data_IF_257618238890
#
_entry.id   IF_257618238890
#
_cell.length_a   1.000
_cell.length_b   1.000
_cell.length_c   1.000
_cell.angle_alpha   90.00
_cell.angle_beta   90.00
_cell.angle_gamma   90.00
#
_symmetry.space_group_name_H-M   'P 1'
#
loop_
_entity.id
_entity.type
_entity.pdbx_description
1 polymer ?
#
# COMPACT_ATOMS: atom_id res chain seq x y z
N UNK A 1 20.47 -23.14 10.67
CA UNK A 1 20.06 -22.40 10.28
C UNK A 1 20.74 -23.16 8.66
N UNK A 2 19.76 -22.48 7.42
CA UNK A 2 19.74 -23.14 6.15
C UNK A 2 20.20 -22.16 5.34
N UNK A 3 21.20 -21.45 4.45
CA UNK A 3 21.37 -21.00 3.07
C UNK A 3 21.30 -21.52 2.23
N UNK A 4 20.45 -20.86 1.61
CA UNK A 4 20.36 -21.37 -0.17
C UNK A 4 20.14 -20.66 -1.18
N UNK A 5 20.92 -20.90 -2.10
CA UNK A 5 20.93 -19.37 -3.14
C UNK A 5 20.42 -20.72 -4.45
N UNK A 6 20.06 -20.12 -5.20
CA UNK A 6 19.60 -20.02 -6.78
C UNK A 6 20.76 -20.46 -7.45
N UNK A 7 20.68 -21.01 -8.54
CA UNK A 7 21.74 -21.27 -9.48
C UNK A 7 21.64 -20.10 -10.73
N UNK A 8 22.46 -19.19 -10.77
CA UNK A 8 22.51 -18.01 -11.63
C UNK A 8 21.26 -18.10 -13.13
N UNK A 9 21.31 -19.32 -13.66
CA UNK A 9 20.19 -19.67 -14.70
C UNK A 9 18.60 -19.62 -14.10
N UNK A 10 18.69 -19.55 -12.66
CA UNK A 10 17.41 -19.48 -11.97
C UNK A 10 17.18 -18.05 -11.62
N UNK A 11 18.03 -17.71 -10.55
CA UNK A 11 18.19 -16.32 -10.08
C UNK A 11 17.51 -14.69 -11.07
N UNK A 12 16.09 -14.90 -11.12
CA UNK A 12 15.80 -14.03 -11.68
C UNK A 12 16.08 -12.85 -11.18
N UNK A 13 15.63 -13.01 -9.72
CA UNK A 13 15.42 -11.61 -8.67
C UNK A 13 17.18 -10.84 -9.10
N UNK A 14 18.40 -11.64 -8.98
CA UNK A 14 19.61 -11.26 -8.95
C UNK A 14 20.03 -10.57 -10.62
N UNK A 15 19.59 -11.50 -11.53
CA UNK A 15 19.70 -10.74 -12.84
C UNK A 15 18.67 -9.51 -13.08
N UNK A 16 17.78 -9.07 -12.63
CA UNK A 16 16.87 -7.81 -12.62
C UNK A 16 17.76 -6.83 -11.51
N UNK A 17 18.08 -7.17 -10.71
CA UNK A 17 19.25 -5.87 -9.86
C UNK A 17 19.88 -5.62 -10.48
N UNK A 18 20.90 -6.51 -10.69
CA UNK A 18 21.55 -6.10 -11.58
C UNK A 18 21.68 -5.27 -12.92
N UNK A 19 20.99 -5.74 -13.68
CA UNK A 19 20.16 -4.70 -14.64
C UNK A 19 19.92 -3.48 -14.18
N UNK A 20 19.32 -3.31 -13.58
CA UNK A 20 18.89 -2.04 -12.22
C UNK A 20 20.28 -1.28 -11.66
N UNK A 21 21.17 -1.79 -11.68
CA UNK A 21 22.49 -1.16 -10.85
C UNK A 21 22.92 -0.79 -12.37
N UNK A 22 23.58 -1.67 -13.04
CA UNK A 22 23.81 -1.21 -14.40
C UNK A 22 23.16 -0.19 -15.39
N UNK A 23 21.97 -0.41 -15.43
CA UNK A 23 21.41 0.48 -16.28
C UNK A 23 20.82 2.04 -16.00
N UNK A 24 20.37 1.50 -15.06
CA UNK A 24 19.41 3.07 -14.51
C UNK A 24 20.66 3.61 -13.27
N UNK A 25 21.17 2.98 -12.45
CA UNK A 25 21.96 4.01 -11.18
C UNK A 25 23.51 3.68 -12.12
N UNK A 26 23.70 3.81 -13.02
CA UNK A 26 25.26 3.31 -13.92
C UNK A 26 26.16 3.62 -13.33
N UNK A 27 25.98 2.55 -11.66
CA UNK A 27 26.80 1.90 -11.17
C UNK A 27 27.62 0.59 -12.42
N UNK A 28 29.46 0.31 -12.11
CA UNK A 28 29.95 -0.72 -12.35
C UNK A 28 29.74 -2.33 -11.27
N UNK A 29 28.81 -3.16 -11.49
CA UNK A 29 28.52 -3.43 -11.03
C UNK A 29 28.70 -5.19 -11.81
N UNK A 30 29.45 -6.57 -11.25
CA UNK A 30 30.04 -7.10 -12.12
C UNK A 30 28.75 -8.32 -11.82
N UNK A 31 28.32 -8.30 -10.60
CA UNK A 31 27.24 -9.46 -10.42
C UNK A 31 26.31 -9.15 -9.38
N UNK A 32 25.71 -9.48 -8.82
CA UNK A 32 24.88 -9.55 -7.88
C UNK A 32 24.63 -11.16 -7.68
N UNK A 33 24.52 -12.08 -6.04
CA UNK A 33 24.19 -12.67 -5.79
C UNK A 33 23.02 -12.54 -4.33
N UNK A 34 22.03 -13.33 -4.30
CA UNK A 34 20.89 -13.29 -3.08
C UNK A 34 20.95 -14.66 -2.89
N UNK A 35 20.85 -14.80 -1.02
CA UNK A 35 20.70 -15.88 -0.11
C UNK A 35 19.66 -15.62 0.13
N UNK A 36 19.66 -16.90 0.12
CA UNK A 36 18.02 -16.70 1.08
C UNK A 36 18.23 -17.26 2.80
N UNK A 37 17.73 -16.73 3.30
CA UNK A 37 18.36 -17.34 4.74
C UNK A 37 17.36 -17.95 5.85
N UNK A 38 17.12 -19.08 6.21
CA UNK A 38 16.50 -19.48 6.78
C UNK A 38 16.85 -19.76 8.43
N UNK A 39 16.68 -18.87 9.10
CA UNK A 39 16.85 -19.53 10.63
C UNK A 39 15.91 -20.21 11.16
N UNK A 40 16.17 -21.08 12.67
CA UNK A 40 15.26 -22.30 13.22
C UNK A 40 15.87 -22.49 14.54
N UNK A 41 14.90 -22.22 15.49
CA UNK A 41 15.84 -22.65 16.72
C UNK A 41 15.67 -24.27 17.11
N UNK A 42 14.94 -25.13 16.37
CA UNK A 42 15.36 -26.57 16.46
C UNK A 42 16.17 -27.11 15.59
N UNK A 43 17.38 -27.34 15.55
CA UNK A 43 18.50 -27.95 14.70
C UNK A 43 18.01 -29.26 13.93
N UNK A 44 17.24 -30.16 15.02
CA UNK A 44 17.20 -31.25 14.73
C UNK A 44 16.17 -31.68 13.65
N UNK A 45 15.17 -30.34 13.62
CA UNK A 45 14.05 -30.85 12.62
C UNK A 45 14.80 -29.46 11.02
N UNK A 46 16.22 -30.05 11.09
CA UNK A 46 16.64 -29.43 9.65
C UNK A 46 16.82 -30.17 8.35
N UNK A 47 16.86 -31.97 8.60
CA UNK A 47 16.44 -32.26 7.59
C UNK A 47 15.09 -32.65 7.02
N UNK A 48 13.86 -32.15 7.71
CA UNK A 48 12.56 -31.99 7.04
C UNK A 48 12.57 -30.67 6.37
N UNK A 49 12.76 -29.58 7.23
CA UNK A 49 12.88 -28.25 6.67
C UNK A 49 13.66 -28.68 5.31
N UNK A 50 14.76 -28.73 4.88
CA UNK A 50 15.51 -29.28 4.10
C UNK A 50 14.65 -29.49 2.88
N UNK A 51 14.31 -31.12 2.56
CA UNK A 51 13.19 -31.57 1.97
C UNK A 51 12.16 -31.25 1.59
N UNK A 52 11.55 -30.64 2.44
CA UNK A 52 10.30 -29.78 2.00
C UNK A 52 10.51 -28.21 1.08
N UNK A 53 11.65 -27.36 1.71
CA UNK A 53 11.41 -25.80 1.14
C UNK A 53 12.26 -25.73 -0.15
N UNK A 54 13.42 -26.82 -0.15
CA UNK A 54 14.93 -26.73 -1.13
C UNK A 54 14.60 -27.71 -2.17
N UNK A 55 14.63 -26.89 -3.32
CA UNK A 55 14.77 -28.17 -4.56
C UNK A 55 16.03 -28.00 -5.04
N UNK A 56 17.18 -29.13 -5.09
CA UNK A 56 18.57 -29.16 -5.57
C UNK A 56 18.49 -29.14 -6.81
N UNK A 57 17.29 -28.77 -7.71
CA UNK A 57 17.74 -28.37 -9.14
C UNK A 57 17.72 -26.76 -9.77
N UNK A 58 17.29 -26.62 -8.87
CA UNK A 58 17.01 -25.18 -9.10
C UNK A 58 18.16 -24.37 -7.92
N UNK A 59 19.03 -24.75 -7.32
CA UNK A 59 19.92 -24.34 -6.21
C UNK A 59 20.50 -25.22 -5.50
N UNK A 60 21.22 -24.59 -4.65
CA UNK A 60 22.69 -25.74 -3.53
C UNK A 60 22.53 -24.78 -1.86
N UNK A 61 22.52 -25.55 -1.17
CA UNK A 61 22.69 -25.10 0.30
C UNK A 61 24.18 -24.84 0.27
N UNK A 62 24.51 -23.51 1.23
CA UNK A 62 25.59 -22.92 1.46
C UNK A 62 26.00 -23.39 2.54
N UNK A 63 27.33 -24.15 2.85
CA UNK A 63 27.27 -24.58 4.69
C UNK A 63 27.60 -23.42 5.52
N UNK A 64 28.51 -21.83 5.12
CA UNK A 64 28.76 -21.20 5.71
C UNK A 64 28.27 -19.83 4.51
N UNK A 65 27.91 -18.90 5.50
CA UNK A 65 27.82 -17.39 4.77
C UNK A 65 29.07 -16.90 4.46
N UNK A 66 29.00 -16.35 3.38
CA UNK A 66 29.94 -15.54 2.48
C UNK A 66 29.79 -14.53 3.52
N UNK A 67 31.90 -13.95 3.12
CA UNK A 67 32.24 -12.15 3.78
C UNK A 67 30.84 -11.58 2.65
N UNK A 68 31.08 -10.49 3.46
CA UNK A 68 30.90 -9.22 2.41
C UNK A 68 29.14 -9.02 2.33
N UNK A 69 28.23 -10.02 3.14
CA UNK A 69 27.01 -9.43 2.44
C UNK A 69 26.32 -8.69 3.03
N UNK A 70 25.21 -7.63 2.32
CA UNK A 70 24.11 -6.87 2.99
C UNK A 70 23.30 -7.45 3.26
N UNK A 71 23.02 -7.89 4.77
CA UNK A 71 21.85 -8.29 5.28
C UNK A 71 20.57 -7.84 5.34
N UNK A 72 19.37 -8.37 4.86
CA UNK A 72 18.34 -7.11 5.13
C UNK A 72 16.75 -8.45 5.51
N UNK A 73 16.33 -7.33 6.44
CA UNK A 73 14.74 -7.68 6.85
C UNK A 73 14.05 -7.23 6.89
N UNK A 74 12.45 -7.75 6.84
CA UNK A 74 11.37 -7.36 6.97
C UNK A 74 11.37 -6.59 8.50
N UNK A 75 11.00 -5.31 9.09
CA UNK A 75 11.11 -5.12 10.36
C UNK A 75 9.64 -5.66 11.40
N UNK A 76 10.00 -5.86 12.49
CA UNK A 76 9.52 -6.39 13.51
C UNK A 76 7.69 -5.78 12.90
N UNK A 77 6.51 -6.54 12.95
CA UNK A 77 5.51 -6.03 12.54
C UNK A 77 4.78 -6.09 11.37
N UNK A 78 5.92 -6.15 10.15
CA UNK A 78 5.21 -6.41 8.93
C UNK A 78 5.58 -7.96 8.57
N UNK A 79 4.25 -8.16 7.58
CA UNK A 79 4.13 -9.21 7.22
C UNK A 79 5.12 -9.79 6.38
N UNK A 80 6.20 -10.84 6.40
CA UNK A 80 7.00 -11.54 5.30
C UNK A 80 6.01 -13.24 5.18
N UNK A 81 5.75 -12.85 3.73
CA UNK A 81 5.25 -13.70 3.36
C UNK A 81 5.66 -15.36 3.03
N UNK A 82 6.73 -14.87 2.66
CA UNK A 82 8.15 -16.23 2.81
C UNK A 82 8.04 -16.70 3.79
N UNK A 83 8.14 -16.28 4.67
CA UNK A 83 8.13 -16.57 6.73
C UNK A 83 7.17 -17.62 6.58
N UNK A 84 5.78 -16.91 6.89
CA UNK A 84 4.10 -17.09 7.22
C UNK A 84 4.27 -18.64 6.16
N UNK A 85 4.04 -18.38 5.06
CA UNK A 85 4.03 -19.58 4.02
C UNK A 85 4.87 -20.66 4.29
N UNK A 86 6.22 -21.00 4.59
CA UNK A 86 7.03 -21.84 4.87
C UNK A 86 6.41 -22.41 6.16
N UNK A 87 7.17 -21.41 7.15
CA UNK A 87 6.08 -21.97 8.18
C UNK A 87 4.53 -23.08 8.76
N UNK A 88 3.48 -22.58 7.82
CA UNK A 88 2.11 -22.93 7.07
C UNK A 88 2.30 -24.56 6.33
N UNK A 89 3.05 -24.30 5.85
CA UNK A 89 3.42 -25.48 5.08
C UNK A 89 4.15 -26.48 5.99
N UNK A 90 5.20 -25.98 6.44
CA UNK A 90 6.55 -27.08 7.50
C UNK A 90 5.23 -27.67 8.47
N UNK A 91 4.30 -27.17 9.25
CA UNK A 91 3.59 -27.07 10.54
C UNK A 91 2.44 -27.90 9.47
N UNK A 92 1.77 -27.98 8.33
CA UNK A 92 0.61 -28.62 7.63
C UNK A 92 1.36 -30.18 7.11
N UNK A 93 2.27 -30.15 6.62
CA UNK A 93 2.84 -30.81 5.65
C UNK A 93 4.22 -32.40 6.46
N UNK A 94 4.98 -31.45 7.34
CA UNK A 94 6.33 -32.30 8.00
C UNK A 94 5.81 -32.43 9.74
N UNK A 95 5.12 -31.27 10.27
CA UNK A 95 4.71 -31.84 11.40
C UNK A 95 6.35 -30.70 11.84
N UNK A 96 6.98 -29.87 11.70
CA UNK A 96 7.83 -29.01 11.92
C UNK A 96 7.21 -28.05 12.99
N UNK A 97 7.48 -27.73 14.48
CA UNK A 97 7.13 -27.08 15.45
C UNK A 97 7.96 -25.85 15.99
N UNK A 98 9.06 -26.03 15.31
CA UNK A 98 10.44 -25.07 15.37
C UNK A 98 9.61 -23.59 14.92
N UNK A 99 10.16 -22.31 15.33
CA UNK A 99 9.94 -21.52 14.71
C UNK A 99 10.77 -21.10 13.43
N UNK A 100 10.34 -20.39 12.78
CA UNK A 100 11.68 -19.72 11.49
C UNK A 100 11.72 -18.17 11.43
N UNK A 101 12.30 -17.78 11.03
CA UNK A 101 12.73 -16.39 10.46
C UNK A 101 13.26 -16.62 8.98
N UNK A 102 13.11 -15.63 8.25
CA UNK A 102 13.14 -15.64 7.03
C UNK A 102 13.64 -14.17 6.47
N UNK A 103 14.86 -13.87 6.21
CA UNK A 103 15.80 -12.65 6.03
C UNK A 103 16.92 -13.47 4.55
N UNK A 104 17.47 -12.05 4.22
CA UNK A 104 18.08 -12.15 2.49
C UNK A 104 19.30 -11.78 2.84
N UNK A 105 20.03 -12.46 2.35
CA UNK A 105 22.20 -11.61 1.97
C UNK A 105 22.18 -11.27 0.75
N UNK A 106 22.56 -9.85 0.40
CA UNK A 106 22.98 -10.09 -0.99
C UNK A 106 24.23 -9.88 -0.80
N UNK A 107 25.17 -10.10 -1.98
CA UNK A 107 26.61 -9.76 -2.20
C UNK A 107 26.40 -9.02 -3.54
N UNK A 108 27.35 -8.01 -3.78
CA UNK A 108 27.62 -7.26 -5.03
C UNK A 108 28.67 -7.08 -5.37
N UNK A 109 29.32 -7.25 -6.45
CA UNK A 109 30.69 -7.58 -6.90
C UNK A 109 30.75 -5.80 -7.73
N UNK A 110 31.23 -5.05 -6.61
CA UNK A 110 31.41 -3.81 -7.25
C UNK A 110 33.10 -3.47 -7.37
N UNK A 111 33.16 -2.38 -8.90
CA UNK A 111 34.09 -2.06 -8.98
C UNK A 111 34.81 -0.85 -7.79
N UNK A 112 33.70 0.09 -7.36
CA UNK A 112 34.01 0.71 -5.87
C UNK A 112 32.75 0.87 -5.13
N UNK A 113 33.70 0.36 -3.60
CA UNK A 113 32.63 -0.16 -2.79
C UNK A 113 31.92 0.97 -2.27
N UNK A 114 32.67 2.10 -2.50
CA UNK A 114 31.56 3.46 -2.10
C UNK A 114 30.28 3.59 -3.03
N UNK A 115 29.95 2.77 -4.03
CA UNK A 115 28.71 2.56 -4.31
C UNK A 115 27.86 1.66 -3.95
N UNK A 116 27.83 0.90 -2.95
CA UNK A 116 27.02 0.14 -2.06
C UNK A 116 26.13 0.99 -1.26
N UNK A 117 26.22 2.35 -0.89
CA UNK A 117 25.22 2.67 -0.30
C UNK A 117 24.41 3.42 -1.11
N UNK A 118 24.63 3.55 -2.33
CA UNK A 118 24.00 4.83 -3.46
C UNK A 118 22.96 2.78 -3.73
N UNK A 119 23.09 2.27 -3.63
CA UNK A 119 22.76 0.65 -4.15
C UNK A 119 21.68 0.33 -3.30
N UNK A 120 22.20 0.17 -1.42
CA UNK A 120 21.28 0.02 -0.68
C UNK A 120 20.14 1.08 -0.66
N UNK A 121 20.23 2.22 -0.55
CA UNK A 121 18.92 3.68 -0.85
C UNK A 121 18.24 3.09 -1.96
N UNK A 122 18.57 2.62 -3.34
CA UNK A 122 17.87 2.73 -3.99
C UNK A 122 16.65 1.31 -4.07
N UNK A 123 17.56 -0.09 -3.73
CA UNK A 123 16.85 -1.27 -3.51
C UNK A 123 15.96 -1.24 -2.33
N UNK A 124 16.11 -0.87 -1.07
CA UNK A 124 15.58 -1.45 0.12
C UNK A 124 14.83 -0.10 0.40
N UNK A 125 14.05 -0.61 0.96
CA UNK A 125 12.82 0.64 1.67
C UNK A 125 12.80 0.97 3.28
N UNK A 126 13.61 1.82 3.41
CA UNK A 126 13.87 1.86 5.00
C UNK A 126 12.60 2.02 6.03
N UNK A 127 11.41 2.20 5.20
CA UNK A 127 10.42 2.46 6.48
C UNK A 127 9.89 0.69 6.50
N UNK A 128 9.99 0.10 5.96
CA UNK A 128 9.63 -1.38 6.39
C UNK A 128 11.05 -2.47 6.79
N UNK A 129 11.60 -1.98 5.90
CA UNK A 129 13.05 -3.13 6.20
C UNK A 129 14.00 -2.32 6.63
N UNK A 130 14.90 -3.06 7.01
CA UNK A 130 16.48 -2.83 8.17
C UNK A 130 17.52 -3.81 8.11
N UNK A 131 18.58 -3.29 7.64
CA UNK A 131 20.06 -3.75 7.72
C UNK A 131 19.81 -5.31 9.08
N UNK A 132 20.49 -6.29 9.17
CA UNK A 132 20.25 -7.18 9.86
C UNK A 132 21.80 -7.47 10.55
N UNK A 133 22.47 -7.50 11.16
CA UNK A 133 23.13 -8.47 12.07
C UNK A 133 23.29 -9.91 11.95
N UNK A 134 23.29 -10.88 11.26
CA UNK A 134 23.35 -12.51 11.39
C UNK A 134 23.57 -12.89 12.97
N UNK A 135 24.17 -12.09 13.36
CA UNK A 135 24.80 -12.81 14.96
C UNK A 135 23.70 -12.46 16.07
N UNK A 136 22.92 -11.33 16.03
CA UNK A 136 22.09 -11.06 16.14
C UNK A 136 20.29 -11.57 15.72
N UNK A 137 20.38 -12.54 15.46
CA UNK A 137 19.17 -13.51 15.31
C UNK A 137 18.67 -13.54 16.50
N UNK A 138 16.63 -13.06 16.68
CA UNK A 138 16.51 -13.41 18.00
C UNK A 138 14.88 -13.73 17.24
N UNK A 139 14.70 -14.98 17.70
CA UNK A 139 13.15 -15.70 17.89
C UNK A 139 12.10 -15.25 18.88
N UNK A 140 12.76 -14.76 19.77
CA UNK A 140 11.44 -13.90 20.65
C UNK A 140 11.05 -12.64 20.00
N UNK A 141 9.98 -12.26 19.89
CA UNK A 141 9.09 -11.19 19.88
C UNK A 141 9.53 -10.50 21.08
N UNK A 142 10.31 -9.67 21.37
CA UNK A 142 10.84 -8.57 21.88
C UNK A 142 10.20 -7.44 21.51
N UNK A 143 8.97 -6.98 22.08
CA UNK A 143 7.88 -6.09 21.96
C UNK A 143 9.25 -4.90 22.91
N UNK A 144 10.25 -4.55 21.70
CA UNK A 144 11.63 -3.68 22.75
C UNK A 144 10.91 -2.53 23.35
N UNK A 145 9.95 -1.90 22.75
CA UNK A 145 9.70 -0.39 23.03
C UNK A 145 8.47 -0.53 23.62
N UNK A 146 8.68 -0.15 25.02
CA UNK A 146 7.16 0.73 25.98
C UNK A 146 7.20 1.47 25.62
N UNK A 147 7.68 2.76 24.97
CA UNK A 147 7.36 4.10 24.81
C UNK A 147 5.89 4.53 24.45
N UNK A 148 5.55 3.22 23.63
CA UNK A 148 4.29 3.54 22.95
C UNK A 148 3.03 3.72 24.05
N UNK A 149 3.06 2.71 25.68
CA UNK A 149 2.54 2.36 26.50
C UNK A 149 2.91 3.60 27.49
N UNK A 150 3.57 4.23 27.33
CA UNK A 150 4.12 5.27 28.52
C UNK A 150 3.27 6.33 27.97
N UNK A 151 2.34 7.11 29.44
CA UNK A 151 1.74 8.11 28.65
C UNK A 151 2.47 9.56 28.57
N UNK A 152 2.26 10.37 27.62
CA UNK A 152 2.75 11.35 27.01
C UNK A 152 2.20 12.75 28.14
N UNK A 153 3.17 12.63 29.22
CA UNK A 153 3.05 13.78 30.12
C UNK A 153 3.15 14.88 29.81
N UNK A 154 1.61 15.97 30.59
CA UNK A 154 1.44 17.24 30.69
C UNK A 154 0.77 17.48 29.06
N UNK A 155 0.46 16.46 28.53
CA UNK A 155 -0.42 16.55 27.43
C UNK A 155 -1.75 17.65 27.97
N UNK A 156 -2.21 16.62 28.78
CA UNK A 156 -3.73 17.62 28.98
C UNK A 156 -3.32 19.52 29.28
N UNK A 157 -2.04 19.71 29.73
CA UNK A 157 -2.16 21.35 29.20
C UNK A 157 -1.06 21.77 28.89
N UNK A 158 -0.94 21.08 27.44
CA UNK A 158 -0.20 21.37 26.18
C UNK A 158 -0.94 22.81 25.84
N UNK A 159 -0.01 23.88 25.42
CA UNK A 159 -0.42 25.12 24.90
C UNK A 159 -0.63 24.46 23.58
N UNK A 160 -1.20 25.55 22.31
CA UNK A 160 -1.63 25.48 20.91
C UNK A 160 -0.09 25.27 20.39
N UNK A 161 1.04 26.19 20.92
CA UNK A 161 2.35 26.06 20.50
C UNK A 161 3.07 24.52 20.85
N UNK A 162 2.43 24.23 22.12
CA UNK A 162 3.31 22.96 21.96
C UNK A 162 2.78 21.36 21.66
N UNK A 163 1.37 21.81 21.51
CA UNK A 163 0.79 20.46 20.39
C UNK A 163 1.29 20.56 19.32
N UNK A 164 1.06 22.12 18.24
CA UNK A 164 1.95 21.86 17.23
C UNK A 164 3.47 21.19 17.05
N UNK A 165 4.18 21.43 17.81
CA UNK A 165 5.80 21.09 18.90
C UNK A 165 5.70 19.65 18.86
N UNK A 166 4.80 18.97 19.17
CA UNK A 166 4.32 17.64 19.58
C UNK A 166 4.00 16.62 18.52
N UNK A 167 2.93 17.15 17.86
CA UNK A 167 2.81 17.12 16.43
C UNK A 167 3.53 16.76 15.20
N UNK A 168 4.49 17.63 15.02
CA UNK A 168 5.87 17.61 14.13
C UNK A 168 6.90 16.60 14.90
N UNK A 169 7.12 16.51 16.28
CA UNK A 169 8.22 15.81 16.83
C UNK A 169 7.25 14.41 16.78
N UNK A 170 6.49 13.80 16.78
CA UNK A 170 6.07 12.46 17.17
C UNK A 170 5.60 12.10 15.68
N UNK A 171 5.42 13.13 14.64
CA UNK A 171 5.11 12.64 13.25
C UNK A 171 3.67 12.20 13.13
N UNK A 172 2.52 12.81 14.49
CA UNK A 172 1.39 12.84 14.05
C UNK A 172 0.72 13.43 12.97
N UNK A 173 -0.44 12.86 12.53
CA UNK A 173 -1.45 13.62 11.18
C UNK A 173 -2.24 13.98 11.56
N UNK A 174 -2.80 14.00 12.87
CA UNK A 174 -4.38 14.79 13.44
C UNK A 174 -3.67 16.10 13.10
N UNK A 175 -4.80 17.14 13.45
CA UNK A 175 -4.57 18.84 13.26
C UNK A 175 -4.85 19.40 14.51
N UNK A 176 -4.49 20.49 14.50
CA UNK A 176 -4.78 21.38 15.87
C UNK A 176 -6.08 21.17 16.31
N UNK A 177 -7.21 21.43 16.22
CA UNK A 177 -8.57 20.82 16.64
C UNK A 177 -9.06 19.41 17.19
N UNK A 178 -8.45 18.75 16.51
CA UNK A 178 -8.42 17.15 16.86
C UNK A 178 -8.07 17.42 17.94
N UNK A 179 -6.27 17.25 18.15
CA UNK A 179 -5.05 17.58 19.26
C UNK A 179 -6.13 18.16 20.47
N UNK A 180 -6.50 18.87 20.00
CA UNK A 180 -7.15 19.82 21.30
C UNK A 180 -8.76 18.86 21.50
N UNK A 181 -9.84 18.92 21.34
CA UNK A 181 -10.62 17.18 21.23
C UNK A 181 -10.31 17.01 22.22
N UNK A 182 -8.92 15.89 21.45
CA UNK A 182 -8.04 14.80 21.87
C UNK A 182 -7.73 15.12 23.52
N UNK A 183 -7.00 16.38 23.57
CA UNK A 183 -6.77 17.10 25.18
C UNK A 183 -8.11 17.22 26.41
N UNK A 184 -8.87 17.85 25.73
CA UNK A 184 -10.67 18.39 26.17
C UNK A 184 -10.93 16.70 26.86
N UNK A 185 -11.00 15.57 25.90
CA UNK A 185 -11.18 13.91 26.53
C UNK A 185 -10.49 13.74 28.11
N UNK A 186 -9.18 13.65 27.37
CA UNK A 186 -8.38 12.89 28.85
C UNK A 186 -8.29 14.00 29.95
N UNK A 187 -8.33 15.05 29.92
CA UNK A 187 -8.61 16.39 31.03
C UNK A 187 -10.07 15.48 31.57
N UNK A 188 -10.94 15.35 31.08
CA UNK A 188 -12.32 14.77 31.51
C UNK A 188 -11.94 12.83 32.19
N UNK A 189 -10.98 12.76 31.48
CA UNK A 189 -10.81 11.31 32.19
C UNK A 189 -9.47 11.53 33.61
N UNK A 190 -9.19 12.48 33.48
CA UNK A 190 -7.97 13.08 34.79
C UNK A 190 -6.61 12.36 34.42
N UNK A 191 -6.43 11.93 33.58
CA UNK A 191 -5.23 11.47 32.74
C UNK A 191 -4.65 11.90 31.78
N UNK A 192 -3.55 11.84 31.67
CA UNK A 192 -2.57 12.20 30.12
C UNK A 192 -3.09 10.86 29.74
N UNK A 193 -3.06 10.69 27.95
CA UNK A 193 -3.14 9.93 26.76
C UNK A 193 -1.72 9.16 27.00
N UNK A 194 -2.01 7.87 26.55
CA UNK A 194 -0.64 7.16 26.46
C UNK A 194 -0.65 7.72 24.49
N UNK A 195 0.86 7.53 24.21
CA UNK A 195 1.28 7.81 22.70
C UNK A 195 0.46 6.70 21.79
N UNK A 196 0.06 5.31 22.09
CA UNK A 196 -0.22 3.99 21.26
C UNK A 196 -2.00 4.77 21.26
N UNK A 197 -2.66 5.47 22.34
CA UNK A 197 -4.32 6.24 22.40
C UNK A 197 -3.97 6.85 21.42
N UNK A 198 -3.13 7.90 21.46
CA UNK A 198 -2.94 9.42 20.72
C UNK A 198 -3.17 8.40 19.15
N UNK A 199 -2.01 7.57 18.81
CA UNK A 199 -1.64 7.00 17.58
C UNK A 199 -3.12 6.37 16.80
N UNK A 200 -3.74 5.42 18.06
CA UNK A 200 -4.70 4.63 17.24
C UNK A 200 -5.94 5.80 17.04
N UNK A 201 -6.12 7.06 17.63
CA UNK A 201 -6.94 8.43 17.13
C UNK A 201 -6.43 8.55 15.58
N UNK A 202 -5.20 8.98 15.76
CA UNK A 202 -4.89 9.16 14.76
C UNK A 202 -4.51 8.61 13.30
N UNK A 203 -5.04 7.71 13.53
CA UNK A 203 -5.16 6.12 12.49
C UNK A 203 -6.36 6.23 11.91
N UNK A 204 -7.28 6.62 12.85
CA UNK A 204 -8.98 6.46 12.42
C UNK A 204 -9.39 7.52 12.71
N UNK A 205 -8.76 9.13 12.84
CA UNK A 205 -9.30 10.08 12.02
C UNK A 205 -8.05 10.37 10.96
N UNK A 206 -7.39 9.72 10.14
CA UNK A 206 -6.95 10.37 9.32
C UNK A 206 -7.99 10.76 8.15
N UNK A 207 -7.86 11.73 7.56
CA UNK A 207 -8.11 11.96 6.13
C UNK A 207 -8.21 10.80 4.93
N UNK A 208 -8.10 9.79 5.36
CA UNK A 208 -7.61 8.58 4.43
C UNK A 208 -8.97 9.24 3.26
N UNK A 209 -8.45 8.77 1.68
CA UNK A 209 -9.19 9.63 0.86
C UNK A 209 -9.20 10.67 0.86
N UNK A 210 -8.60 11.46 1.65
CA UNK A 210 -9.42 12.80 1.66
C UNK A 210 -10.87 12.77 2.04
N UNK A 211 -11.64 11.89 2.74
CA UNK A 211 -13.10 11.48 3.18
C UNK A 211 -13.72 13.35 3.54
N UNK A 212 -13.32 13.68 4.49
CA UNK A 212 -13.20 14.72 5.20
C UNK A 212 -12.84 15.98 4.56
N UNK A 213 -11.84 16.26 3.65
CA UNK A 213 -11.35 17.27 2.59
C UNK A 213 -12.75 17.65 1.89
N UNK A 214 -13.16 16.07 1.10
CA UNK A 214 -14.52 16.22 0.33
C UNK A 214 -15.63 16.77 0.88
N UNK A 215 -15.79 16.30 2.39
CA UNK A 215 -17.14 16.72 2.77
C UNK A 215 -17.18 18.15 3.60
N UNK A 216 -15.93 18.74 3.46
CA UNK A 216 -15.64 20.27 4.01
C UNK A 216 -16.68 21.39 3.52
N UNK A 217 -17.56 21.90 4.31
CA UNK A 217 -18.80 22.83 3.88
C UNK A 217 -17.90 23.79 2.91
N UNK A 218 -18.31 24.56 1.85
CA UNK A 218 -17.76 25.28 1.02
C UNK A 218 -18.48 26.56 1.22
N UNK A 219 -18.51 27.77 1.43
CA UNK A 219 -19.57 28.82 2.11
C UNK A 219 -19.28 30.07 0.85
N UNK A 220 -17.92 30.15 0.18
CA UNK A 220 -18.16 31.16 -0.75
C UNK A 220 -17.49 30.50 -1.95
N UNK A 221 -17.90 30.99 -3.19
CA UNK A 221 -17.32 30.63 -4.48
C UNK A 221 -17.00 31.55 -5.61
N UNK A 222 -15.65 31.72 -5.60
CA UNK A 222 -15.04 32.81 -6.33
C UNK A 222 -13.94 32.42 -7.38
N UNK A 223 -15.50 32.77 -8.53
CA UNK A 223 -14.27 32.42 -9.80
C UNK A 223 -13.28 33.55 -10.61
N UNK A 224 -12.04 33.35 -10.93
CA UNK A 224 -11.17 34.37 -11.46
C UNK A 224 -11.69 34.73 -12.48
N UNK A 225 -11.00 36.38 -13.08
CA UNK A 225 -10.82 36.10 -14.33
C UNK A 225 -10.28 35.71 -15.41
N UNK A 226 -10.75 35.09 -16.70
CA UNK A 226 -9.44 34.16 -17.27
C UNK A 226 -10.43 33.78 -18.49
N UNK A 227 -9.55 32.95 -19.19
CA UNK A 227 -10.15 32.42 -20.28
C UNK A 227 -11.25 31.45 -20.55
N UNK A 228 -11.07 30.65 -19.28
CA UNK A 228 -12.36 29.69 -18.57
C UNK A 228 -13.28 30.23 -18.30
N UNK A 229 -13.33 31.25 -17.54
CA UNK A 229 -14.52 32.15 -16.75
C UNK A 229 -16.25 31.44 -17.20
N UNK A 230 -16.06 32.32 -18.36
CA UNK A 230 -17.54 32.12 -18.95
C UNK A 230 -17.86 30.35 -18.37
N UNK A 231 -17.08 29.44 -18.54
CA UNK A 231 -17.13 27.93 -18.86
C UNK A 231 -17.37 27.73 -17.25
N UNK A 232 -16.75 28.04 -16.55
CA UNK A 232 -16.45 27.14 -15.18
C UNK A 232 -17.83 28.34 -14.20
N UNK A 233 -18.27 29.36 -14.62
CA UNK A 233 -19.80 30.09 -14.36
C UNK A 233 -20.54 29.30 -14.96
N UNK A 234 -20.90 28.97 -15.59
CA UNK A 234 -22.29 28.06 -16.58
C UNK A 234 -21.95 26.41 -15.90
N UNK A 235 -20.90 26.23 -15.82
CA UNK A 235 -20.68 25.19 -15.13
C UNK A 235 -21.38 24.87 -13.54
N UNK A 236 -20.66 26.05 -12.85
CA UNK A 236 -21.00 25.70 -11.21
C UNK A 236 -22.77 26.38 -10.92
N UNK A 237 -23.44 27.28 -12.35
CA UNK A 237 -24.86 27.59 -12.54
C UNK A 237 -25.51 25.98 -12.43
N UNK A 238 -25.33 25.69 -13.29
CA UNK A 238 -25.50 23.94 -13.79
C UNK A 238 -25.63 23.56 -12.28
N UNK A 239 -24.78 23.35 -11.85
CA UNK A 239 -24.36 22.66 -10.75
C UNK A 239 -26.18 23.08 -9.65
N UNK A 240 -25.92 24.32 -9.30
CA UNK A 240 -26.81 24.50 -8.42
C UNK A 240 -28.19 24.64 -8.82
N UNK A 241 -28.22 24.77 -10.28
CA UNK A 241 -29.97 24.39 -10.76
C UNK A 241 -30.38 22.77 -10.71
N UNK A 242 -29.04 21.62 -10.93
CA UNK A 242 -29.12 20.37 -10.26
C UNK A 242 -29.48 20.19 -8.80
N UNK A 243 -28.91 20.77 -8.32
CA UNK A 243 -29.06 21.34 -6.29
C UNK A 243 -30.17 21.23 -6.00
N UNK A 244 -30.91 22.41 -6.50
CA UNK A 244 -32.69 22.63 -6.52
C UNK A 244 -33.34 21.54 -6.99
N UNK A 245 -33.24 20.99 -8.01
CA UNK A 245 -33.58 19.89 -8.67
C UNK A 245 -33.51 19.04 -7.70
N UNK A 246 -32.64 18.24 -7.12
CA UNK A 246 -32.73 16.73 -6.64
C UNK A 246 -33.01 17.18 -5.12
N UNK A 247 -32.35 18.29 -4.48
CA UNK A 247 -32.89 18.89 -3.18
C UNK A 247 -34.42 19.31 -2.59
N UNK A 248 -35.45 19.41 -3.82
CA UNK A 248 -36.78 19.89 -3.85
C UNK A 248 -37.36 18.83 -2.88
N UNK A 249 -38.32 20.00 -1.73
CA UNK A 249 -39.03 19.37 -1.06
C UNK A 249 -38.17 18.76 -0.15
N UNK A 250 -36.47 18.65 0.28
CA UNK A 250 -35.95 18.33 1.39
C UNK A 250 -34.90 19.07 1.85
N UNK A 251 -34.25 18.88 3.06
CA UNK A 251 -33.35 19.26 3.28
C UNK A 251 -31.64 19.64 2.71
N UNK A 252 -31.67 20.59 1.73
CA UNK A 252 -30.38 20.43 1.20
C UNK A 252 -28.89 19.87 1.93
N UNK A 253 -28.54 18.70 1.56
CA UNK A 253 -26.82 18.94 2.42
C UNK A 253 -26.27 20.17 1.63
N UNK A 254 -25.15 20.32 2.86
CA UNK A 254 -24.04 21.39 2.47
C UNK A 254 -23.62 21.50 1.08
N UNK A 255 -23.26 22.64 0.70
CA UNK A 255 -22.39 22.26 -0.75
C UNK A 255 -20.95 21.87 -0.13
N UNK A 256 -20.28 20.59 -1.00
CA UNK A 256 -19.26 20.15 -0.68
C UNK A 256 -18.73 19.70 -2.30
N UNK A 257 -17.16 19.26 -1.79
CA UNK A 257 -17.26 18.74 -3.63
C UNK A 257 -17.51 17.08 -3.72
N UNK A 258 -17.85 16.52 -2.64
CA UNK A 258 -18.55 14.92 -2.82
C UNK A 258 -19.65 15.77 -3.36
N UNK A 259 -20.45 16.71 -2.61
CA UNK A 259 -22.23 17.10 -3.32
C UNK A 259 -21.41 17.42 -4.83
N UNK A 260 -20.58 18.02 -4.91
CA UNK A 260 -20.44 18.41 -6.32
C UNK A 260 -20.28 17.41 -7.48
N UNK A 261 -19.32 16.35 -7.13
CA UNK A 261 -18.91 15.37 -7.62
C UNK A 261 -20.30 13.91 -7.71
N UNK A 262 -21.12 14.18 -6.96
CA UNK A 262 -22.24 13.24 -7.09
C UNK A 262 -23.47 13.65 -7.50
N UNK A 263 -24.00 15.17 -7.82
CA UNK A 263 -25.38 15.38 -7.89
C UNK A 263 -25.82 14.78 -9.41
N UNK A 264 -25.17 15.43 -10.34
CA UNK A 264 -25.29 14.58 -11.70
C UNK A 264 -26.05 12.95 -11.83
N UNK A 265 -25.28 12.23 -10.76
CA UNK A 265 -25.67 10.68 -10.95
C UNK A 265 -27.14 10.93 -9.93
N UNK A 266 -26.85 11.53 -8.58
CA UNK A 266 -28.48 11.92 -7.92
C UNK A 266 -29.35 12.85 -8.90
N UNK A 267 -29.28 13.43 -9.98
CA UNK A 267 -30.18 14.03 -10.88
C UNK A 267 -30.94 13.27 -11.78
N UNK A 268 -29.53 12.23 -12.23
CA UNK A 268 -30.11 11.53 -13.38
C UNK A 268 -31.07 10.56 -12.59
N UNK A 269 -30.62 9.72 -11.67
CA UNK A 269 -31.65 8.81 -10.82
C UNK A 269 -32.72 9.11 -10.28
N UNK A 270 -32.99 10.90 -10.00
CA UNK A 270 -34.11 11.56 -10.07
C UNK A 270 -35.33 11.22 -10.88
N UNK A 271 -34.50 11.69 -12.43
CA UNK A 271 -35.12 11.51 -13.44
C UNK A 271 -35.59 10.47 -14.18
N UNK A 272 -35.41 9.40 -12.86
CA UNK A 272 -35.20 7.59 -14.07
C UNK A 272 -34.48 7.28 -15.24
N UNK A 273 -33.81 7.96 -15.46
CA UNK A 273 -33.25 8.04 -16.29
C UNK A 273 -31.94 6.64 -15.90
N UNK A 274 -31.88 5.95 -14.76
CA UNK A 274 -31.18 5.14 -14.43
C UNK A 274 -31.84 3.55 -13.99
N UNK A 275 -32.05 3.33 -14.97
CA UNK A 275 -33.51 1.99 -15.05
C UNK A 275 -32.73 0.77 -15.08
N UNK A 276 -31.45 0.49 -15.91
CA UNK A 276 -30.56 -0.67 -15.61
C UNK A 276 -29.90 -0.38 -14.31
N UNK A 277 -29.87 0.08 -13.20
CA UNK A 277 -29.05 0.16 -11.60
C UNK A 277 -29.84 -0.74 -11.18
N UNK A 278 -28.98 -1.91 -10.80
CA UNK A 278 -29.38 -2.45 -9.78
C UNK A 278 -29.74 -1.87 -7.84
N UNK A 279 -30.40 -2.21 -7.62
CA UNK A 279 -30.90 -1.67 -6.40
C UNK A 279 -30.42 -2.93 -4.98
N UNK A 280 -29.67 -3.06 -4.86
CA UNK A 280 -29.77 -4.09 -2.98
C UNK A 280 -29.40 -3.44 -2.07
N UNK A 281 -29.06 -4.25 -1.17
CA UNK A 281 -29.08 -4.00 0.37
C UNK A 281 -27.68 -3.96 0.44
N UNK A 282 -26.93 -4.81 -0.54
CA UNK A 282 -25.18 -5.17 -0.67
C UNK A 282 -24.58 -3.75 -1.77
N UNK A 283 -23.87 -2.92 -1.21
CA UNK A 283 -23.49 -1.83 -2.29
C UNK A 283 -21.97 -1.48 -2.06
N UNK A 284 -21.45 -3.08 -2.15
CA UNK A 284 -19.91 -2.54 -2.26
C UNK A 284 -19.29 -2.71 -4.24
N UNK A 285 -20.43 -2.81 -5.32
CA UNK A 285 -19.80 -2.30 -6.45
C UNK A 285 -20.94 -1.66 -7.02
N UNK A 286 -20.92 -0.98 -8.02
CA UNK A 286 -21.68 -0.40 -9.11
C UNK A 286 -22.07 -1.95 -9.92
N UNK A 287 -23.57 -2.12 -9.73
CA UNK A 287 -24.18 -3.26 -10.77
C UNK A 287 -25.17 -2.93 -11.48
N UNK A 288 -25.08 -2.91 -12.97
CA UNK A 288 -26.18 -2.59 -14.05
C UNK A 288 -26.68 -4.20 -14.45
N UNK A 289 -28.20 -4.10 -15.04
CA UNK A 289 -28.60 -5.41 -15.42
C UNK A 289 -28.01 -5.06 -17.17
N UNK A 290 -27.84 -6.05 -17.17
CA UNK A 290 -27.50 -6.44 -18.77
C UNK A 290 -27.93 -8.13 -19.24
N UNK A 291 -28.35 -7.72 -20.68
CA UNK A 291 -28.83 -8.59 -21.24
C UNK A 291 -27.81 -9.37 -21.86
N UNK A 292 -27.62 -10.73 -22.09
CA UNK A 292 -26.52 -11.55 -22.63
C UNK A 292 -27.08 -12.81 -23.01
N UNK A 293 -26.79 -13.02 -24.46
CA UNK A 293 -27.02 -14.10 -25.18
C UNK A 293 -26.41 -14.84 -24.80
N UNK A 294 -27.04 -16.09 -23.99
CA UNK A 294 -25.80 -17.48 -24.12
C UNK A 294 -26.73 -18.67 -24.63
N UNK A 295 -26.23 -19.05 -26.06
CA UNK A 295 -26.76 -20.06 -26.67
C UNK A 295 -27.89 -20.20 -27.17
N UNK A 296 -28.00 -18.99 -27.74
CA UNK A 296 -29.62 -18.25 -28.45
C UNK A 296 -30.88 -18.05 -27.71
N UNK A 297 -30.17 -18.19 -25.79
CA UNK A 297 -31.26 -17.76 -25.11
C UNK A 297 -30.84 -16.30 -24.52
N UNK A 298 -32.11 -15.09 -24.37
CA UNK A 298 -31.34 -14.02 -23.64
C UNK A 298 -31.17 -14.27 -21.68
N UNK A 299 -30.31 -14.14 -21.22
CA UNK A 299 -30.13 -14.00 -19.73
C UNK A 299 -30.01 -12.30 -19.37
N UNK A 300 -30.69 -12.35 -18.25
CA UNK A 300 -30.19 -10.98 -17.50
C UNK A 300 -29.79 -11.23 -16.67
N UNK A 301 -28.46 -10.36 -16.64
CA UNK A 301 -27.03 -10.84 -15.68
C UNK A 301 -26.98 -9.22 -15.25
N UNK A 302 -26.04 -9.64 -13.84
CA UNK A 302 -25.36 -8.06 -13.18
C UNK A 302 -24.29 -7.84 -13.56
N UNK A 303 -23.96 -7.03 -14.11
CA UNK A 303 -22.62 -6.54 -14.51
C UNK A 303 -21.99 -5.78 -13.51
N UNK A 304 -21.27 -6.36 -12.62
CA UNK A 304 -20.58 -5.65 -11.34
C UNK A 304 -18.93 -4.61 -11.84
N UNK A 305 -19.20 -3.48 -11.25
CA UNK A 305 -17.88 -2.74 -11.35
C UNK A 305 -17.33 -1.67 -10.08
N UNK A 306 -16.32 -2.08 -10.10
CA UNK A 306 -15.57 -1.37 -8.64
C UNK A 306 -14.17 -0.66 -8.64
N UNK A 307 -14.26 0.34 -8.91
CA UNK A 307 -13.09 1.40 -8.72
C UNK A 307 -12.37 1.99 -7.15
N UNK A 308 -11.36 1.58 -7.41
CA UNK A 308 -10.23 1.96 -6.34
C UNK A 308 -8.97 2.71 -6.07
N UNK A 309 -9.19 3.66 -5.50
CA UNK A 309 -8.05 4.53 -5.58
C UNK A 309 -6.82 4.25 -4.46
N UNK A 310 -5.72 4.21 -4.26
CA UNK A 310 -4.61 3.66 -3.39
C UNK A 310 -3.59 4.51 -3.89
N UNK A 311 -3.47 5.97 -3.72
CA UNK A 311 -2.44 6.94 -3.94
C UNK A 311 -1.62 6.66 -2.79
N UNK A 312 -1.17 7.33 -1.44
CA UNK A 312 -0.21 7.37 -0.56
C UNK A 312 0.21 6.21 -0.18
N UNK A 313 -0.69 4.81 0.49
CA UNK A 313 0.38 3.73 0.79
C UNK A 313 1.34 3.16 -0.44
N UNK A 314 0.76 3.06 -1.28
CA UNK A 314 0.99 2.90 -2.67
C UNK A 314 2.72 3.68 -2.74
N UNK A 315 2.51 4.94 -2.53
CA UNK A 315 3.78 6.08 -2.54
C UNK A 315 4.71 5.15 -1.54
N UNK A 316 4.17 4.79 -0.64
CA UNK A 316 5.47 4.77 1.04
C UNK A 316 5.65 2.94 0.82
N UNK A 317 4.93 2.18 0.62
CA UNK A 317 5.03 0.46 0.10
C UNK A 317 4.32 0.37 -0.85
N UNK A 318 5.16 0.31 -2.16
CA UNK A 318 4.68 0.38 -3.03
C UNK A 318 3.80 -1.29 -3.85
N UNK A 319 4.72 -2.29 -2.93
CA UNK A 319 3.98 -3.71 -3.52
C UNK A 319 2.85 -3.80 -3.23
N UNK A 320 3.13 -3.81 -1.73
CA UNK A 320 1.66 -4.30 -0.68
C UNK A 320 0.72 -2.80 -0.80
N UNK A 321 0.98 -1.31 -0.95
CA UNK A 321 -0.24 -0.72 -1.47
C UNK A 321 -0.77 -1.11 -3.00
N UNK A 322 -0.06 -1.25 -3.80
CA UNK A 322 -0.42 -1.37 -5.26
C UNK A 322 -1.21 -3.05 -4.79
N UNK A 323 -1.08 -4.14 -4.17
CA UNK A 323 -1.68 -5.08 -3.66
C UNK A 323 -2.69 -5.33 -3.27
N UNK A 324 -2.98 -4.01 -2.22
CA UNK A 324 -4.19 -4.18 -1.23
C UNK A 324 -5.08 -3.25 -2.10
N UNK A 325 -4.92 -2.23 -2.98
CA UNK A 325 -5.14 -1.17 -3.94
C UNK A 325 -6.66 -2.62 -5.05
N UNK A 326 -5.83 -3.40 -5.44
CA UNK A 326 -6.85 -4.50 -6.30
C UNK A 326 -7.23 -5.41 -5.39
N UNK A 327 -6.63 -5.83 -4.20
CA UNK A 327 -7.56 -6.62 -3.40
C UNK A 327 -8.73 -6.05 -2.96
N UNK A 328 -8.89 -5.15 -2.72
CA UNK A 328 -10.45 -4.23 -2.64
C UNK A 328 -10.96 -4.00 -3.67
N UNK A 329 -10.37 -3.62 -4.82
CA UNK A 329 -11.08 -3.91 -6.32
C UNK A 329 -11.71 -5.20 -6.22
N UNK A 330 -11.45 -6.26 -5.78
CA UNK A 330 -11.15 -7.73 -6.60
C UNK A 330 -12.65 -8.00 -5.06
N UNK A 331 -12.02 -7.85 -3.91
CA UNK A 331 -12.94 -8.55 -3.25
C UNK A 331 -14.35 -8.10 -2.73
N UNK A 332 -14.49 -6.83 -3.19
CA UNK A 332 -15.75 -5.87 -3.14
C UNK A 332 -16.86 -6.89 -3.57
N UNK A 333 -16.63 -6.72 -5.22
CA UNK A 333 -17.59 -7.21 -6.29
C UNK A 333 -17.52 -9.01 -5.66
N UNK A 334 -16.62 -9.76 -5.25
CA UNK A 334 -16.42 -11.07 -4.74
C UNK A 334 -17.54 -11.38 -3.29
N UNK A 335 -17.56 -10.01 -2.63
CA UNK A 335 -18.57 -10.05 -1.06
C UNK A 335 -20.10 -10.10 -1.30
N UNK A 336 -20.22 -9.06 -2.54
CA UNK A 336 -21.31 -9.82 -3.20
C UNK A 336 -21.97 -10.92 -4.22
N UNK A 337 -21.18 -11.74 -4.33
CA UNK A 337 -20.97 -12.75 -5.11
C UNK A 337 -21.09 -13.03 -6.63
N UNK A 338 -19.98 -12.07 -6.53
CA UNK A 338 -19.43 -11.96 -8.11
C UNK A 338 -18.33 -12.84 -8.88
N UNK A 339 -18.68 -13.21 -9.90
CA UNK A 339 -17.19 -13.51 -10.27
C UNK A 339 -16.18 -12.32 -11.12
N UNK A 340 -15.57 -12.20 -10.88
CA UNK A 340 -14.50 -11.43 -10.94
C UNK A 340 -13.45 -11.60 -12.25
N UNK A 341 -14.00 -11.12 -13.66
CA UNK A 341 -13.44 -11.47 -14.82
C UNK A 341 -11.94 -10.87 -15.30
N UNK A 342 -11.79 -9.69 -14.81
CA UNK A 342 -10.76 -8.87 -15.15
C UNK A 342 -10.47 -7.88 -14.36
N UNK A 343 -8.86 -7.48 -14.08
CA UNK A 343 -8.45 -6.35 -12.91
C UNK A 343 -8.44 -5.13 -14.51
N UNK A 344 -8.17 -3.85 -14.24
CA UNK A 344 -7.39 -3.18 -14.80
C UNK A 344 -6.91 -1.76 -13.83
N UNK A 345 -5.85 -1.57 -14.30
CA UNK A 345 -4.53 -0.70 -13.47
C UNK A 345 -4.65 0.70 -14.68
N UNK A 346 -5.18 1.68 -13.81
CA UNK A 346 -4.80 2.80 -14.28
C UNK A 346 -3.71 3.69 -13.25
N UNK A 347 -3.06 4.34 -13.63
CA UNK A 347 -1.73 4.87 -12.98
C UNK A 347 -1.11 6.05 -13.53
N UNK A 348 -1.29 6.99 -12.47
CA UNK A 348 -0.96 8.41 -13.01
C UNK A 348 0.67 8.26 -11.70
N UNK A 349 1.71 8.74 -12.20
CA UNK A 349 2.90 9.01 -11.37
C UNK A 349 3.69 9.89 -11.62
N UNK A 350 5.09 10.16 -11.65
CA UNK A 350 6.26 10.97 -12.12
C UNK A 350 7.04 10.08 -12.82
N UNK A 351 7.59 10.27 -13.76
CA UNK A 351 8.52 10.00 -14.52
C UNK A 351 9.64 8.53 -14.06
N UNK A 352 9.48 7.62 -14.81
CA UNK A 352 10.08 6.62 -13.54
C UNK A 352 11.97 6.17 -14.30
N UNK A 353 11.78 7.45 -15.71
CA UNK A 353 13.24 7.76 -15.91
C UNK A 353 14.09 8.59 -14.81
N UNK A 354 12.90 9.49 -14.10
CA UNK A 354 13.79 10.35 -13.58
C UNK A 354 15.38 9.51 -12.81
N UNK A 355 16.44 10.48 -12.94
CA UNK A 355 17.59 9.70 -12.53
C UNK A 355 17.40 9.35 -10.58
N UNK A 356 18.13 8.88 -10.17
CA UNK A 356 18.06 8.91 -8.69
C UNK A 356 18.50 9.77 -8.20
N UNK A 357 19.61 10.26 -8.18
CA UNK A 357 20.29 11.40 -8.15
C UNK A 357 18.85 12.79 -7.81
N UNK A 358 18.09 12.85 -8.65
CA UNK A 358 16.76 13.52 -8.62
C UNK A 358 15.82 13.13 -8.01
N UNK A 359 15.96 12.02 -7.02
CA UNK A 359 14.61 11.69 -6.22
C UNK A 359 14.71 13.01 -5.05
N UNK A 360 13.22 13.21 -5.02
CA UNK A 360 12.95 13.95 -3.55
C UNK A 360 13.05 13.69 -2.49
N UNK A 361 13.50 14.63 -1.22
CA UNK A 361 14.39 14.21 -0.34
C UNK A 361 13.03 13.53 0.33
N UNK A 362 13.49 12.73 1.26
CA UNK A 362 12.55 11.47 1.91
C UNK A 362 11.52 10.76 0.70
N UNK A 363 11.57 10.55 0.16
CA UNK A 363 10.80 9.76 -0.73
C UNK A 363 11.77 8.59 -1.73
N UNK A 364 10.56 7.50 -2.24
CA UNK A 364 11.63 6.70 -2.55
C UNK A 364 11.71 6.74 -4.68
N UNK A 365 12.79 6.68 -5.69
CA UNK A 365 12.63 6.71 -6.51
C UNK A 365 11.23 6.37 -7.50
N UNK A 366 11.01 7.08 -8.69
CA UNK A 366 9.69 6.83 -8.86
C UNK A 366 9.59 4.97 -9.88
N UNK A 367 11.00 5.15 -10.26
CA UNK A 367 11.23 3.64 -10.75
C UNK A 367 11.34 2.76 -9.90
N UNK A 368 11.32 3.14 -8.67
CA UNK A 368 11.32 1.73 -7.74
C UNK A 368 9.77 1.61 -7.42
N UNK A 369 9.21 2.61 -7.04
CA UNK A 369 7.18 2.65 -6.94
C UNK A 369 7.24 2.37 -8.12
N UNK A 370 7.01 2.84 -9.28
CA UNK A 370 6.56 2.44 -10.44
C UNK A 370 6.44 0.76 -11.01
N UNK A 371 7.55 -0.27 -10.60
CA UNK A 371 7.96 -1.26 -10.83
C UNK A 371 7.21 -1.88 -9.46
N UNK A 372 7.55 -1.89 -8.31
CA UNK A 372 6.87 -2.47 -7.29
C UNK A 372 5.59 -2.52 -7.15
N UNK A 373 4.59 -1.53 -7.13
CA UNK A 373 3.78 -1.52 -7.09
C UNK A 373 2.64 -2.55 -8.71
N UNK A 374 3.70 -2.18 -10.03
CA UNK A 374 3.17 -3.64 -10.75
C UNK A 374 3.21 -4.70 -9.96
N UNK A 375 4.14 -5.11 -10.02
CA UNK A 375 4.77 -6.37 -9.07
C UNK A 375 3.47 -6.93 -8.00
N UNK A 376 3.23 -5.73 -7.42
CA UNK A 376 2.28 -5.88 -6.34
C UNK A 376 1.11 -5.98 -6.77
N UNK A 377 0.83 -5.56 -7.87
CA UNK A 377 -0.76 -5.09 -8.41
C UNK A 377 -1.03 -6.99 -9.28
N UNK A 378 0.03 -7.09 -10.14
CA UNK A 378 0.17 -8.52 -10.36
C UNK A 378 0.18 -9.82 -9.96
N UNK A 379 0.96 -9.46 -8.98
CA UNK A 379 1.18 -10.93 -7.74
C UNK A 379 -0.94 -11.32 -7.40
N UNK A 380 -1.20 -9.94 -6.62
CA UNK A 380 -2.54 -10.43 -6.23
C UNK A 380 -3.81 -10.92 -7.04
N UNK A 381 -3.52 -10.40 -8.52
CA UNK A 381 -4.56 -10.54 -9.37
C UNK A 381 -4.17 -12.03 -9.68
N UNK A 382 -2.93 -12.45 -10.04
CA UNK A 382 -2.64 -14.14 -10.24
C UNK A 382 -2.70 -14.94 -9.11
N UNK A 383 -2.92 -14.84 -7.89
CA UNK A 383 -2.90 -15.78 -6.74
C UNK A 383 -4.29 -16.20 -7.04
N UNK A 384 -5.43 -15.03 -7.16
CA UNK A 384 -6.65 -15.74 -7.32
C UNK A 384 -7.32 -16.46 -8.72
N UNK A 385 -6.81 -15.80 -9.72
CA UNK A 385 -6.34 -16.22 -10.90
C UNK A 385 -7.57 -15.13 -11.90
N UNK A 386 -7.45 -13.93 -11.49
CA UNK A 386 -7.90 -12.77 -12.04
C UNK A 386 -7.23 -12.22 -13.07
N UNK A 387 -6.80 -12.16 -14.18
CA UNK A 387 -6.20 -11.60 -14.94
C UNK A 387 -6.46 -10.27 -15.29
N UNK A 388 -5.01 -8.95 -14.74
CA UNK A 388 -4.64 -8.07 -15.32
C UNK A 388 -4.93 -7.47 -16.91
N UNK A 389 -5.84 -7.67 -17.42
CA UNK A 389 -6.17 -7.29 -18.91
C UNK A 389 -5.75 -6.05 -19.60
N UNK A 390 -5.85 -5.10 -18.49
CA UNK A 390 -5.81 -3.81 -19.31
C UNK A 390 -5.00 -2.77 -18.69
N UNK A 391 -3.80 -2.53 -18.40
CA UNK A 391 -2.76 -1.55 -17.71
C UNK A 391 -2.53 -0.46 -18.56
N UNK A 392 -2.81 0.91 -18.00
CA UNK A 392 -2.57 1.99 -18.27
C UNK A 392 -1.77 3.11 -17.95
N UNK A 393 -0.47 3.64 -17.89
CA UNK A 393 0.04 4.29 -17.11
C UNK A 393 0.59 5.90 -17.58
N UNK A 394 0.16 7.03 -16.76
CA UNK A 394 0.47 8.10 -17.31
C UNK A 394 1.74 8.74 -16.26
N UNK A 395 2.19 9.40 -16.95
CA UNK A 395 3.75 10.28 -16.65
C UNK A 395 3.50 11.68 -16.73
N UNK A 396 3.79 12.50 -15.71
CA UNK A 396 4.11 13.42 -15.16
C UNK A 396 4.74 14.25 -14.35
N UNK A 397 5.77 15.03 -14.70
CA UNK A 397 6.30 15.78 -13.77
C UNK A 397 6.01 16.72 -12.52
N UNK A 398 4.88 16.93 -12.71
CA UNK A 398 4.51 18.16 -11.62
C UNK A 398 3.28 17.68 -10.86
#
# INVERSE_FOLDING_TARGET
>A
MIIYKYFPAHDQEAFAILHEIQDFLKIDCQAVEIFHIYAFEDETQRGEIIDALFDKRYGEIIPELPDNLVFIKDKDGQYNQVQDQSLRYLRATRKVTSDLRYFRGYRFQLAKPADLDKIKAYLFNPLVQEELDPKQINFDYEISDDSEHQAVEGFNTFSAEELIAFKQERGVGLDIDDLQVIQSHFQKEGRDPRFCEIKILDTYWSDHCRHTTFLTNIQDVTIQDGDYKAVVQKSYENYLESRAYVYEGKTPKPISLMDLATINAKEIKKRGLLTDLEESSEINACSVEVDIEINGETQTWLHMFKNETHNHPTEIEPYGGAHTCIGGCIRDPLSGRAEVIQGIRVVGSGNPLTPHDQTLEGKLAQRYIATRAMQGFSDYANQIGSPVGIVKEYYDDG
#
